data_IF_963551034369
#
_entry.id   IF_963551034369
#
_cell.length_a   1.000
_cell.length_b   1.000
_cell.length_c   1.000
_cell.angle_alpha   90.00
_cell.angle_beta   90.00
_cell.angle_gamma   90.00
#
_symmetry.space_group_name_H-M   'P 1'
#
loop_
_entity.id
_entity.type
_entity.pdbx_description
1 polymer ?
#
# COMPACT_ATOMS: atom_id res chain seq x y z
N UNK A 1 -5.66 8.56 -2.42
CA UNK A 1 -4.81 7.90 -3.75
C UNK A 1 -6.37 7.50 -4.21
N UNK A 2 -6.65 7.14 -5.17
CA UNK A 2 -7.53 6.48 -5.55
C UNK A 2 -7.64 4.72 -4.75
N UNK A 3 -8.86 4.41 -4.82
CA UNK A 3 -9.13 3.34 -3.71
C UNK A 3 -9.31 3.45 -2.11
N UNK A 4 -8.85 4.48 -1.61
CA UNK A 4 -9.00 5.27 -0.61
C UNK A 4 -7.40 4.93 0.72
N UNK A 5 -6.48 4.47 -0.35
CA UNK A 5 -5.09 4.53 0.51
C UNK A 5 -4.57 6.59 0.07
N UNK A 6 -3.53 5.89 1.21
CA UNK A 6 -2.75 7.72 1.80
C UNK A 6 -2.31 8.22 0.76
N UNK A 7 -2.21 9.77 0.36
CA UNK A 7 -1.56 10.24 -0.57
C UNK A 7 0.05 11.24 -0.10
N UNK A 8 0.29 10.81 0.93
CA UNK A 8 1.90 11.08 1.65
C UNK A 8 2.33 9.88 1.54
N UNK A 9 3.38 10.64 0.89
CA UNK A 9 4.70 9.48 1.48
C UNK A 9 5.88 10.59 2.62
N UNK A 10 4.72 10.85 3.79
CA UNK A 10 5.10 11.34 4.93
C UNK A 10 5.97 9.90 5.75
N UNK A 11 7.03 10.41 6.80
CA UNK A 11 7.47 9.51 7.37
C UNK A 11 6.52 8.74 8.36
N UNK A 12 5.87 9.16 8.45
CA UNK A 12 4.41 8.45 9.48
C UNK A 12 3.02 7.32 8.45
N UNK A 13 3.20 7.30 7.31
CA UNK A 13 3.44 6.33 6.48
C UNK A 13 4.73 5.28 6.26
N UNK A 14 4.45 4.10 6.67
CA UNK A 14 5.29 3.41 6.66
C UNK A 14 4.89 2.12 5.41
N UNK A 15 3.96 1.80 5.21
CA UNK A 15 3.51 0.83 3.86
C UNK A 15 2.67 1.81 2.80
N UNK A 16 3.37 2.79 2.05
CA UNK A 16 2.95 3.79 1.01
C UNK A 16 2.59 3.18 -0.43
N UNK A 17 2.96 2.47 -0.35
CA UNK A 17 2.62 1.32 -1.85
C UNK A 17 1.32 0.52 -2.00
N UNK A 18 0.44 1.02 -3.00
CA UNK A 18 -0.83 0.47 -3.11
C UNK A 18 -0.70 -1.13 -3.68
N UNK A 19 0.21 -1.76 -4.60
CA UNK A 19 0.92 -2.89 -4.86
C UNK A 19 1.44 -3.92 -3.75
N UNK A 20 2.64 -3.55 -3.29
CA UNK A 20 3.27 -3.61 -2.21
C UNK A 20 3.01 -3.73 -0.89
N UNK A 21 3.07 -4.89 0.14
CA UNK A 21 2.99 -4.78 1.60
C UNK A 21 4.13 -4.73 1.79
N UNK A 22 5.40 -4.06 1.83
CA UNK A 22 6.37 -3.58 2.28
C UNK A 22 6.60 -2.36 3.26
N UNK A 23 7.41 -2.15 4.10
CA UNK A 23 7.82 -0.97 4.56
C UNK A 23 8.62 0.24 3.82
N UNK A 24 8.38 0.90 4.24
CA UNK A 24 9.94 1.97 3.92
C UNK A 24 10.99 1.27 3.62
N UNK A 25 11.49 1.23 5.19
CA UNK A 25 12.70 0.33 5.25
C UNK A 25 12.91 -1.03 4.23
N UNK A 26 12.22 -1.56 4.40
CA UNK A 26 12.31 -3.24 3.43
C UNK A 26 12.24 -3.07 1.87
N UNK A 27 11.58 -2.12 1.01
CA UNK A 27 12.00 -1.58 -0.30
C UNK A 27 13.50 -1.08 -0.62
N UNK A 28 13.91 -0.33 0.28
CA UNK A 28 15.17 -0.07 0.67
C UNK A 28 16.15 -1.13 0.35
N UNK A 29 16.09 -1.80 0.52
CA UNK A 29 16.66 -3.48 0.69
C UNK A 29 16.01 -4.50 0.32
N UNK A 30 15.60 -4.36 -0.88
CA UNK A 30 14.73 -5.21 -1.55
C UNK A 30 15.30 -5.10 -3.06
N UNK A 31 16.03 -5.37 -4.10
CA UNK A 31 16.75 -5.69 -5.46
C UNK A 31 15.75 -6.53 -6.23
N UNK A 32 15.07 -7.55 -5.82
CA UNK A 32 14.51 -8.63 -7.04
C UNK A 32 13.14 -8.76 -6.37
N UNK A 33 11.85 -9.03 -7.30
CA UNK A 33 10.72 -8.62 -7.25
C UNK A 33 10.67 -9.73 -6.16
N UNK A 34 10.91 -11.31 -6.43
CA UNK A 34 10.64 -12.41 -5.72
C UNK A 34 10.36 -12.05 -4.34
N UNK A 35 11.13 -11.24 -3.67
CA UNK A 35 11.38 -10.96 -2.27
C UNK A 35 9.94 -10.00 -2.14
N UNK A 36 9.26 -9.25 -2.68
CA UNK A 36 8.24 -8.84 -2.36
C UNK A 36 6.86 -9.23 -1.90
N UNK A 37 6.59 -8.57 -0.93
CA UNK A 37 5.37 -9.13 -0.65
C UNK A 37 4.19 -8.53 -1.40
N UNK A 38 3.25 -8.94 -1.93
CA UNK A 38 2.16 -8.30 -2.47
C UNK A 38 0.64 -7.75 -1.60
N UNK A 39 0.43 -6.81 -1.29
CA UNK A 39 -1.62 -6.85 -1.04
C UNK A 39 -2.24 -7.64 -1.93
N UNK A 40 -3.17 -8.56 -0.77
CA UNK A 40 -4.01 -9.09 -1.13
C UNK A 40 -5.61 -8.49 -0.69
N UNK A 41 -6.79 -9.21 -1.46
CA UNK A 41 -8.14 -8.71 -0.99
C UNK A 41 -8.12 -9.01 0.38
N UNK A 42 -7.63 -10.23 0.68
CA UNK A 42 -7.56 -10.78 2.48
C UNK A 42 -6.66 -9.95 3.22
N UNK A 43 -5.47 -9.44 2.59
CA UNK A 43 -4.74 -8.33 3.92
C UNK A 43 -5.27 -7.09 3.96
N UNK A 44 -5.78 -6.17 2.70
CA UNK A 44 -6.46 -5.13 2.50
C UNK A 44 -7.64 -5.18 4.04
N UNK A 45 -8.03 -6.04 3.50
CA UNK A 45 -9.73 -6.26 4.27
C UNK A 45 -9.32 -6.44 5.74
N UNK A 46 -8.28 -7.02 6.20
CA UNK A 46 -7.64 -7.41 7.16
C UNK A 46 -7.34 -5.66 8.13
N UNK A 47 -6.30 -5.31 7.35
CA UNK A 47 -6.14 -3.91 7.90
C UNK A 47 -7.35 -2.85 8.13
N UNK A 48 -8.21 -2.65 6.94
CA UNK A 48 -9.69 -2.03 6.86
C UNK A 48 -10.17 -2.74 8.51
N UNK A 49 -10.25 -3.33 9.01
CA UNK A 49 -10.86 -4.14 9.80
C UNK A 49 -9.99 -3.34 11.19
N UNK A 50 -8.85 -3.54 10.98
CA UNK A 50 -7.95 -2.97 11.89
C UNK A 50 -7.94 -1.60 12.24
N UNK A 51 -8.01 -0.65 11.12
CA UNK A 51 -7.95 0.81 11.13
C UNK A 51 -9.20 1.37 12.14
N UNK A 52 -10.65 0.31 11.60
CA UNK A 52 -11.86 0.68 11.83
C UNK A 52 -11.66 0.38 13.41
N UNK A 53 -11.38 -0.73 14.08
CA UNK A 53 -11.54 -0.97 15.55
C UNK A 53 -10.44 0.16 16.67
N UNK A 54 -8.78 0.74 16.25
CA UNK A 54 -8.28 1.11 16.36
C UNK A 54 -7.40 2.34 15.78
N UNK A 55 -7.95 3.65 16.06
CA UNK A 55 -7.49 5.14 15.49
C UNK A 55 -6.29 5.48 15.62
N UNK A 56 -5.41 4.27 16.80
CA UNK A 56 -4.24 4.87 16.79
C UNK A 56 -3.12 4.21 15.34
N UNK A 57 -3.84 3.20 14.81
CA UNK A 57 -3.46 2.64 13.13
C UNK A 57 -3.86 3.21 11.80
N UNK A 58 -4.09 4.69 11.75
CA UNK A 58 -4.43 5.66 11.15
C UNK A 58 -3.38 5.80 10.14
N UNK A 59 -3.14 5.53 8.73
CA UNK A 59 -2.02 5.27 7.89
C UNK A 59 -1.00 4.26 7.92
N UNK A 60 -1.00 3.51 8.97
CA UNK A 60 0.16 2.59 9.43
C UNK A 60 -0.08 1.62 7.85
N UNK A 61 -0.87 1.19 7.72
CA UNK A 61 -1.01 0.22 6.33
C UNK A 61 -1.00 1.01 4.92
N UNK A 62 -0.69 2.55 5.01
CA UNK A 62 -1.35 2.94 4.23
C UNK A 62 -2.66 3.01 3.66
N UNK A 63 -3.34 3.00 4.34
CA UNK A 63 -5.17 2.98 3.87
C UNK A 63 -5.39 3.99 4.97
N UNK A 64 -6.41 4.98 4.50
CA UNK A 64 -6.84 5.56 4.69
C UNK A 64 -8.25 5.72 5.37
N UNK A 65 -9.65 4.47 4.60
CA UNK A 65 -10.26 4.08 4.62
C UNK A 65 -10.58 2.75 3.46
N UNK A 66 -11.67 1.99 4.31
CA UNK A 66 -12.37 1.06 3.20
C UNK A 66 -12.77 1.88 1.54
N UNK A 67 -12.49 1.45 0.55
CA UNK A 67 -12.69 1.47 -0.80
C UNK A 67 -14.25 1.25 -1.18
N UNK A 68 -14.78 2.67 -1.69
CA UNK A 68 -16.59 2.22 -2.30
C UNK A 68 -16.06 1.46 -3.28
N UNK A 69 -15.12 0.97 -4.16
CA UNK A 69 -15.09 0.61 -5.50
C UNK A 69 -14.54 -0.87 -5.10
N UNK A 70 -14.75 -1.44 -4.11
CA UNK A 70 -14.43 -2.84 -3.81
C UNK A 70 -16.04 -3.90 -3.89
N UNK A 71 -15.62 -4.91 -5.05
CA UNK A 71 -16.78 -4.91 -5.33
C UNK A 71 -16.55 -7.03 -5.53
N UNK A 72 -17.85 -7.82 -5.81
CA UNK A 72 -17.10 -9.39 -6.21
C UNK A 72 -16.51 -9.19 -7.68
N UNK A 73 -16.20 -8.25 -8.16
CA UNK A 73 -15.66 -8.31 -9.25
C UNK A 73 -15.15 -7.42 -9.65
N UNK A 74 -14.19 -6.67 -8.74
CA UNK A 74 -13.42 -5.77 -8.76
C UNK A 74 -12.69 -5.22 -7.38
N UNK A 75 -11.37 -5.22 -6.88
CA UNK A 75 -10.61 -4.95 -6.20
C UNK A 75 -9.60 -4.15 -6.14
N UNK A 76 -9.29 -3.29 -5.38
CA UNK A 76 -8.80 -2.23 -5.41
C UNK A 76 -6.81 -2.54 -5.81
N UNK A 77 -6.52 -3.84 -5.11
CA UNK A 77 -5.45 -4.17 -5.11
C UNK A 77 -5.13 -5.44 -5.86
N UNK A 78 -5.64 -5.02 -7.21
CA UNK A 78 -5.83 -5.78 -8.13
C UNK A 78 -6.52 -5.12 -9.48
N UNK A 79 -7.41 -4.27 -9.29
CA UNK A 79 -8.47 -4.15 -10.58
C UNK A 79 -7.58 -2.72 -11.10
N UNK A 80 -6.72 -1.67 -9.95
CA UNK A 80 -6.23 -0.49 -10.22
C UNK A 80 -4.96 -0.74 -11.41
N UNK A 81 -4.59 0.26 -12.39
CA UNK A 81 -2.95 0.01 -12.86
C UNK A 81 -2.18 -0.15 -11.76
N UNK A 82 -0.82 -0.19 -12.38
CA UNK A 82 0.41 0.12 -11.58
C UNK A 82 0.36 1.63 -11.13
N UNK A 83 1.36 2.31 -10.30
CA UNK A 83 1.18 3.79 -10.39
C UNK A 83 2.83 4.26 -10.29
N UNK A 84 3.19 5.64 -10.06
CA UNK A 84 4.41 6.14 -10.09
C UNK A 84 5.20 5.45 -8.98
N UNK A 85 4.67 5.27 -7.43
CA UNK A 85 5.50 5.25 -6.51
C UNK A 85 5.70 3.70 -6.89
N UNK A 86 5.01 3.04 -7.58
CA UNK A 86 6.03 1.32 -7.55
C UNK A 86 7.20 1.21 -8.46
N UNK A 87 7.20 2.02 -9.55
CA UNK A 87 7.99 2.35 -10.42
C UNK A 87 9.09 3.25 -10.46
N UNK A 88 8.98 4.07 -9.67
CA UNK A 88 10.20 5.47 -9.00
C UNK A 88 10.57 5.27 -8.01
N UNK A 89 9.68 4.83 -6.95
CA UNK A 89 10.28 5.10 -5.32
C UNK A 89 10.11 3.74 -4.71
N UNK A 90 10.39 2.94 -5.51
CA UNK A 90 10.42 1.75 -4.70
C UNK A 90 12.21 1.00 -4.92
N UNK A 91 12.84 2.02 -6.07
CA UNK A 91 14.29 1.80 -6.11
C UNK A 91 14.86 1.97 -7.03
N UNK A 92 13.87 2.28 -8.48
CA UNK A 92 14.14 2.33 -9.90
C UNK A 92 15.79 3.62 -9.40
N UNK A 93 15.18 4.78 -9.06
CA UNK A 93 15.94 5.95 -8.77
C UNK A 93 16.53 6.13 -7.50
N UNK A 94 17.69 5.19 -7.10
CA UNK A 94 18.33 5.48 -5.90
C UNK A 94 18.63 7.37 -5.60
N UNK A 95 18.23 8.25 -4.56
CA UNK A 95 18.18 8.81 -4.22
C UNK A 95 19.30 9.66 -4.35
N UNK A 96 19.90 10.85 -5.24
CA UNK A 96 20.89 11.98 -5.53
C UNK A 96 21.37 12.30 -4.06
#
# INVERSE_FOLDING_TARGET
MIGGFVESFSNKVNYYCRTCLCTKTEVQNIFSDEIISLRTPQNYEQHVTELLTDNSKDSLYGIKRSSPFNSNLFHVTRGLPPHIAHDMLEGVAPYE
#
